data_IF_556694363190
#
_entry.id   IF_556694363190
#
_cell.length_a   1.000
_cell.length_b   1.000
_cell.length_c   1.000
_cell.angle_alpha   90.00
_cell.angle_beta   90.00
_cell.angle_gamma   90.00
#
_symmetry.space_group_name_H-M   'P 1'
#
loop_
_entity.id
_entity.type
_entity.pdbx_description
1 polymer ?
#
# COMPACT_ATOMS: atom_id res chain seq x y z
N UNK A 1 20.61 -13.07 27.13
CA UNK A 1 21.52 -12.92 25.66
C UNK A 1 23.08 -12.96 26.50
N UNK A 2 24.14 -13.25 25.47
CA UNK A 2 25.53 -12.52 26.37
C UNK A 2 26.08 -11.05 26.12
N UNK A 3 26.59 -10.76 27.18
CA UNK A 3 26.73 -9.18 27.06
C UNK A 3 27.60 -9.14 26.21
N UNK A 4 28.14 -9.88 25.48
CA UNK A 4 29.62 -9.84 24.05
C UNK A 4 28.74 -9.62 22.47
N UNK A 5 27.48 -10.36 22.96
CA UNK A 5 26.62 -10.43 21.54
C UNK A 5 25.79 -8.79 21.66
N UNK A 6 25.33 -7.98 22.94
CA UNK A 6 24.68 -7.18 22.72
C UNK A 6 25.70 -5.97 21.99
N UNK A 7 26.87 -5.58 22.50
CA UNK A 7 27.62 -4.66 21.80
C UNK A 7 27.65 -5.08 20.07
N UNK A 8 27.63 -6.17 19.73
CA UNK A 8 27.35 -5.86 18.17
C UNK A 8 26.21 -5.87 18.04
N UNK A 9 25.14 -6.40 18.12
CA UNK A 9 23.90 -6.22 17.44
C UNK A 9 23.39 -4.72 17.97
N UNK A 10 24.24 -3.93 18.95
CA UNK A 10 23.90 -2.56 19.00
C UNK A 10 24.72 -1.67 17.22
N UNK A 11 25.88 -2.10 16.77
CA UNK A 11 26.03 -1.58 15.36
C UNK A 11 25.22 -2.50 14.52
N UNK A 12 24.82 -3.24 14.31
CA UNK A 12 23.40 -3.86 13.51
C UNK A 12 22.25 -2.66 13.85
N UNK A 13 21.97 -2.57 14.53
CA UNK A 13 20.72 -1.81 14.65
C UNK A 13 21.04 -0.17 14.36
N UNK A 14 22.03 0.23 14.73
CA UNK A 14 22.73 1.33 14.15
C UNK A 14 22.55 1.47 12.45
N UNK A 15 23.54 0.33 11.76
CA UNK A 15 23.36 0.18 10.59
C UNK A 15 22.34 0.62 9.95
N UNK A 16 21.22 -0.10 10.59
CA UNK A 16 19.73 -0.52 9.95
C UNK A 16 19.04 0.93 9.81
N UNK A 17 19.14 1.47 11.25
CA UNK A 17 18.50 3.52 11.10
C UNK A 17 19.28 3.96 10.31
N UNK A 18 20.70 3.54 9.79
CA UNK A 18 21.65 4.76 8.73
C UNK A 18 20.64 4.83 7.33
N UNK A 19 20.43 2.86 7.28
CA UNK A 19 20.05 2.53 6.11
C UNK A 19 18.41 3.47 6.14
N UNK A 20 18.35 3.62 6.64
CA UNK A 20 16.58 4.29 6.93
C UNK A 20 16.36 6.05 6.64
N UNK A 21 17.64 6.51 7.31
CA UNK A 21 17.74 8.30 8.05
C UNK A 21 17.90 8.60 6.45
N UNK A 22 18.16 8.23 5.61
CA UNK A 22 17.67 9.15 3.99
C UNK A 22 16.39 9.05 3.19
N UNK A 23 15.71 8.12 3.59
CA UNK A 23 13.89 7.63 3.04
C UNK A 23 13.29 8.34 3.61
N UNK A 24 12.65 8.95 2.59
CA UNK A 24 11.55 10.41 2.61
C UNK A 24 10.22 9.82 3.35
N UNK A 25 10.17 8.16 3.22
CA UNK A 25 8.94 7.75 4.16
C UNK A 25 9.03 7.38 5.37
N UNK A 26 10.25 7.42 5.91
CA UNK A 26 10.38 6.69 7.80
C UNK A 26 10.42 8.08 8.20
N UNK A 27 10.98 9.48 7.11
CA UNK A 27 11.35 10.90 7.93
C UNK A 27 9.91 11.47 7.84
N UNK A 28 9.29 11.10 7.31
CA UNK A 28 7.54 11.76 7.38
C UNK A 28 6.76 10.83 8.48
N UNK A 29 7.12 9.33 8.08
CA UNK A 29 6.27 8.63 9.24
C UNK A 29 6.74 8.97 10.87
N UNK A 30 7.96 8.86 10.89
CA UNK A 30 8.56 9.80 12.53
C UNK A 30 7.94 10.99 12.83
N UNK A 31 8.03 12.20 11.86
CA UNK A 31 7.62 13.06 11.86
C UNK A 31 6.18 13.11 12.77
N UNK A 32 5.11 11.93 11.49
CA UNK A 32 3.40 11.76 12.27
C UNK A 32 3.48 11.34 13.00
N UNK A 33 4.10 10.73 13.67
CA UNK A 33 4.21 9.74 15.32
C UNK A 33 4.61 10.81 16.34
N UNK A 34 5.67 11.78 16.02
CA UNK A 34 6.05 12.88 16.85
C UNK A 34 4.84 13.78 17.11
N UNK A 35 3.87 13.86 16.09
CA UNK A 35 2.53 14.92 16.55
C UNK A 35 1.37 14.00 17.53
N UNK A 36 1.36 12.66 18.16
CA UNK A 36 1.04 12.15 18.88
C UNK A 36 1.26 12.82 20.25
N UNK A 37 0.19 12.57 21.29
CA UNK A 37 0.54 12.82 22.62
C UNK A 37 1.22 12.27 23.40
N UNK A 38 1.99 13.03 23.91
CA UNK A 38 3.63 12.68 24.78
C UNK A 38 3.60 12.08 25.78
N UNK A 39 2.52 11.14 26.46
CA UNK A 39 2.26 10.05 26.94
C UNK A 39 1.60 8.91 26.35
N UNK A 40 1.80 8.91 25.12
CA UNK A 40 1.15 7.47 23.91
C UNK A 40 2.19 7.08 23.29
N UNK A 41 2.69 5.77 23.48
CA UNK A 41 3.27 4.66 22.79
C UNK A 41 3.50 5.39 21.47
N UNK A 42 2.66 5.46 20.51
CA UNK A 42 3.34 6.02 19.18
C UNK A 42 3.81 7.40 19.34
N UNK A 43 4.49 8.21 20.32
CA UNK A 43 5.56 9.09 20.52
C UNK A 43 7.07 8.82 20.20
N UNK A 44 6.78 7.69 20.62
CA UNK A 44 8.35 6.50 20.71
C UNK A 44 9.31 6.60 19.29
N UNK A 45 10.15 6.42 19.76
CA UNK A 45 11.55 6.26 18.50
C UNK A 45 11.59 4.60 18.48
N UNK A 46 10.95 3.85 17.40
CA UNK A 46 11.06 2.15 17.39
C UNK A 46 11.86 1.74 16.69
N UNK A 47 12.90 2.48 16.11
CA UNK A 47 13.43 2.17 15.07
C UNK A 47 15.16 2.18 15.87
N UNK A 48 15.36 2.57 17.51
CA UNK A 48 16.41 2.02 17.93
C UNK A 48 17.73 3.27 17.04
N UNK A 49 18.58 3.24 17.79
CA UNK A 49 20.21 3.55 17.69
C UNK A 49 21.27 3.76 18.75
N UNK A 50 22.43 3.78 18.37
CA UNK A 50 23.39 4.11 19.58
C UNK A 50 23.11 5.26 20.75
N UNK A 51 22.38 6.40 20.27
CA UNK A 51 22.00 7.37 21.37
C UNK A 51 21.04 6.28 22.28
N UNK A 52 20.14 6.02 21.78
CA UNK A 52 18.85 5.20 22.39
C UNK A 52 19.50 3.55 23.30
N UNK A 53 20.11 3.20 22.38
CA UNK A 53 20.56 1.75 23.04
C UNK A 53 21.98 2.24 23.81
N UNK A 54 23.07 2.77 23.60
CA UNK A 54 24.25 2.82 24.75
C UNK A 54 24.70 4.32 24.88
N UNK A 55 24.30 5.54 24.40
CA UNK A 55 24.83 6.82 24.69
C UNK A 55 23.58 7.29 26.11
N UNK A 56 22.68 6.88 25.80
CA UNK A 56 21.43 7.29 27.00
C UNK A 56 21.17 6.10 28.05
N UNK A 57 21.62 5.14 27.95
CA UNK A 57 21.69 3.92 29.10
C UNK A 57 22.93 3.07 29.27
N UNK A 58 22.67 2.22 30.55
CA UNK A 58 24.68 1.79 30.70
C UNK A 58 23.94 0.15 30.14
N UNK A 59 25.27 -0.33 29.96
CA UNK A 59 25.03 -1.50 29.78
C UNK A 59 24.77 -2.36 30.61
N UNK A 60 25.24 -2.43 31.99
CA UNK A 60 24.40 -3.29 33.04
C UNK A 60 22.55 -2.86 32.85
N UNK A 61 22.12 -1.51 32.67
CA UNK A 61 20.75 -1.27 32.62
C UNK A 61 20.04 -1.85 31.57
N UNK A 62 20.59 -1.71 30.19
CA UNK A 62 19.98 -2.37 28.89
C UNK A 62 20.09 -3.71 29.17
N UNK A 63 21.13 -4.25 29.36
CA UNK A 63 21.12 -5.75 30.03
C UNK A 63 20.19 -6.43 31.05
N UNK A 64 19.81 -5.72 32.19
CA UNK A 64 18.74 -5.67 32.91
C UNK A 64 17.56 -5.60 32.27
N UNK A 65 16.85 -4.12 31.69
CA UNK A 65 15.89 -4.12 31.35
C UNK A 65 15.19 -5.31 29.67
N UNK A 66 16.40 -5.85 28.91
CA UNK A 66 16.26 -6.43 27.69
C UNK A 66 15.90 -8.01 28.24
N UNK A 67 16.37 -8.62 29.89
CA UNK A 67 16.19 -9.67 30.09
C UNK A 67 14.78 -9.11 30.92
N UNK A 68 14.15 -8.23 31.93
CA UNK A 68 13.27 -8.36 32.00
C UNK A 68 11.69 -8.08 30.78
N UNK A 69 11.99 -7.22 29.93
CA UNK A 69 11.22 -7.02 28.88
C UNK A 69 10.65 -9.26 27.98
N UNK A 70 11.99 -9.54 28.09
CA UNK A 70 11.83 -10.94 27.79
C UNK A 70 11.46 -12.01 28.42
N UNK A 71 11.34 -11.67 29.82
CA UNK A 71 10.37 -12.30 30.92
C UNK A 71 9.15 -11.77 31.00
N UNK A 72 8.78 -10.54 30.49
CA UNK A 72 7.51 -9.98 30.75
C UNK A 72 6.52 -10.16 29.52
N UNK A 73 7.23 -10.13 28.15
CA UNK A 73 6.68 -10.27 26.84
C UNK A 73 6.81 -11.35 26.30
N UNK A 74 7.97 -12.17 26.28
CA UNK A 74 8.17 -13.51 25.19
C UNK A 74 7.36 -14.65 26.50
N UNK A 75 6.11 -14.59 26.18
CA UNK A 75 5.41 -15.91 26.89
C UNK A 75 4.69 -16.84 26.04
N UNK A 76 4.47 -18.00 25.83
CA UNK A 76 3.82 -18.90 25.63
C UNK A 76 2.48 -18.34 24.93
N UNK A 77 1.64 -18.20 25.90
CA UNK A 77 0.06 -17.58 25.69
C UNK A 77 0.32 -16.47 24.39
N UNK A 78 1.04 -16.01 24.44
CA UNK A 78 1.01 -14.56 23.25
C UNK A 78 2.20 -14.89 22.01
N UNK A 79 2.40 -16.18 21.55
CA UNK A 79 3.18 -16.39 20.35
C UNK A 79 2.41 -17.27 19.80
N UNK A 80 2.71 -17.28 18.45
CA UNK A 80 2.02 -18.04 17.29
C UNK A 80 3.42 -18.50 16.54
N UNK A 81 3.10 -19.72 16.23
CA UNK A 81 4.52 -20.38 14.90
C UNK A 81 3.44 -20.98 13.64
N UNK A 82 3.99 -20.81 12.84
CA UNK A 82 3.45 -21.50 11.68
C UNK A 82 5.18 -21.97 11.35
N UNK A 83 4.86 -23.52 10.84
CA UNK A 83 6.10 -24.60 10.08
C UNK A 83 5.17 -24.46 8.57
N UNK A 84 6.44 -24.77 7.49
CA UNK A 84 6.10 -25.39 6.71
C UNK A 84 7.13 -26.25 6.02
N UNK A 85 6.61 -27.59 5.83
CA UNK A 85 7.58 -28.32 5.26
C UNK A 85 7.21 -29.39 4.30
N UNK A 86 7.81 -30.28 3.56
CA UNK A 86 7.45 -31.71 2.85
C UNK A 86 7.67 -33.03 3.60
N UNK A 87 7.23 -32.67 5.28
CA UNK A 87 6.65 -33.93 6.13
C UNK A 87 5.38 -33.94 6.22
N UNK A 88 4.96 -35.39 7.35
CA UNK A 88 3.53 -35.44 7.57
C UNK A 88 3.42 -34.42 8.32
N UNK A 89 1.94 -34.14 8.97
CA UNK A 89 1.41 -33.35 9.45
C UNK A 89 1.80 -33.58 11.01
N UNK A 90 1.73 -35.39 11.37
CA UNK A 90 2.28 -36.30 12.70
C UNK A 90 3.66 -35.71 12.86
N UNK A 91 4.57 -35.53 11.93
CA UNK A 91 5.88 -35.20 12.28
C UNK A 91 6.18 -34.04 12.91
N UNK A 92 5.37 -32.85 11.72
CA UNK A 92 5.30 -31.16 11.85
C UNK A 92 4.88 -31.24 13.50
N UNK A 93 3.75 -31.78 14.44
CA UNK A 93 3.34 -31.42 15.22
C UNK A 93 4.02 -31.83 16.03
N UNK A 94 4.55 -33.20 16.07
CA UNK A 94 5.75 -33.80 16.92
C UNK A 94 6.86 -32.39 17.16
N UNK A 95 7.61 -32.07 16.01
CA UNK A 95 8.68 -31.29 15.66
C UNK A 95 8.14 -29.62 16.84
N UNK A 96 7.15 -29.39 16.92
CA UNK A 96 6.64 -28.37 17.49
C UNK A 96 6.30 -28.88 18.91
N UNK A 97 6.28 -29.40 19.11
CA UNK A 97 5.78 -29.79 20.54
C UNK A 97 7.35 -29.99 21.11
N UNK A 98 8.41 -30.59 20.06
CA UNK A 98 9.49 -31.16 20.90
C UNK A 98 10.31 -29.73 21.14
N UNK A 99 9.89 -28.88 20.37
CA UNK A 99 10.71 -27.64 20.18
C UNK A 99 10.58 -26.32 21.01
N UNK A 100 9.12 -26.11 20.93
CA UNK A 100 8.31 -25.34 21.69
C UNK A 100 7.32 -25.76 22.62
N UNK A 101 6.59 -26.50 23.14
CA UNK A 101 5.80 -26.73 24.32
C UNK A 101 6.93 -26.73 25.99
N UNK A 102 8.62 -26.35 26.03
CA UNK A 102 9.01 -25.74 27.07
C UNK A 102 9.16 -24.01 27.03
N UNK A 103 8.79 -23.88 25.86
CA UNK A 103 8.07 -22.34 26.36
C UNK A 103 7.51 -21.76 27.23
N UNK A 104 8.01 -21.21 28.35
CA UNK A 104 7.46 -21.08 29.54
C UNK A 104 6.05 -20.43 29.14
N UNK A 105 5.08 -20.14 30.04
CA UNK A 105 3.79 -18.96 30.05
C UNK A 105 3.88 -18.41 31.38
N UNK A 106 3.81 -17.36 31.31
CA UNK A 106 3.62 -16.25 32.65
C UNK A 106 2.14 -16.00 33.29
N UNK A 107 1.46 -16.32 32.17
CA UNK A 107 0.20 -15.73 32.52
C UNK A 107 -0.23 -14.58 32.39
N UNK A 108 0.60 -13.37 31.89
CA UNK A 108 0.01 -11.94 32.50
C UNK A 108 -0.58 -11.37 31.64
N UNK A 109 -1.53 -10.31 31.90
CA UNK A 109 -2.24 -9.82 30.65
C UNK A 109 -1.21 -9.21 29.56
N UNK A 110 -1.69 -8.86 28.54
CA UNK A 110 -1.01 -7.87 27.47
C UNK A 110 -0.77 -6.70 28.06
N UNK A 111 -0.27 -5.17 27.75
CA UNK A 111 -0.53 -4.14 27.94
C UNK A 111 -1.70 -3.66 27.58
N UNK A 112 -2.33 -2.76 28.10
CA UNK A 112 -3.90 -2.34 28.00
C UNK A 112 -3.82 -0.55 27.27
N UNK A 113 -3.49 -0.75 25.67
CA UNK A 113 -3.48 0.29 25.39
C UNK A 113 -4.98 1.42 25.61
N UNK A 114 -5.74 0.81 25.55
CA UNK A 114 -7.54 1.30 25.63
C UNK A 114 -7.92 2.65 26.18
N UNK A 115 -6.84 3.24 27.32
CA UNK A 115 -6.96 4.73 27.64
C UNK A 115 -6.34 5.76 26.58
N UNK A 116 -5.99 4.73 25.12
CA UNK A 116 -5.27 5.68 24.23
C UNK A 116 -6.03 6.03 22.73
N UNK A 117 -7.07 4.72 23.20
CA UNK A 117 -8.24 4.75 21.83
C UNK A 117 -9.35 6.12 21.55
N UNK A 118 -8.75 6.18 20.07
CA UNK A 118 -9.98 7.63 19.68
C UNK A 118 -8.79 9.15 20.51
N UNK A 119 -7.72 9.01 21.00
CA UNK A 119 -7.07 10.14 21.57
C UNK A 119 -5.74 10.23 21.43
N UNK A 120 -5.24 9.54 20.23
CA UNK A 120 -3.42 9.35 20.08
C UNK A 120 -3.03 10.88 19.57
N UNK A 121 -3.77 11.08 18.61
CA UNK A 121 -3.57 12.40 17.61
C UNK A 121 -4.84 13.27 17.86
N UNK A 122 -5.37 13.34 19.08
CA UNK A 122 -6.01 14.51 19.24
C UNK A 122 -5.47 15.68 19.87
N UNK A 123 -4.32 16.55 19.00
CA UNK A 123 -3.60 17.61 19.49
C UNK A 123 -3.93 18.52 18.59
N UNK A 124 -3.21 19.62 19.11
CA UNK A 124 -3.90 20.88 17.51
C UNK A 124 -2.29 21.23 17.05
N UNK A 125 -1.47 20.45 17.05
CA UNK A 125 -0.05 19.68 15.87
C UNK A 125 -1.30 18.89 15.08
N UNK A 126 -0.87 18.09 15.65
CA UNK A 126 -1.95 17.30 14.05
C UNK A 126 -2.66 17.97 13.07
N UNK A 127 -3.72 18.34 13.44
CA UNK A 127 -4.52 19.21 12.14
C UNK A 127 -3.70 20.36 11.92
N UNK A 128 -3.28 20.10 10.92
CA UNK A 128 -1.89 21.55 10.52
C UNK A 128 -1.49 21.29 9.39
N UNK A 129 -1.39 22.17 8.38
CA UNK A 129 -0.31 22.33 7.16
C UNK A 129 1.31 22.13 7.23
N UNK A 130 1.94 20.99 6.84
CA UNK A 130 2.83 20.94 7.09
C UNK A 130 3.66 21.23 6.14
N UNK A 131 5.46 21.64 5.60
CA UNK A 131 6.46 21.89 4.91
C UNK A 131 7.36 21.32 5.01
N UNK A 132 7.55 19.84 4.20
CA UNK A 132 8.52 18.92 5.00
C UNK A 132 10.01 19.28 3.15
N UNK A 133 11.15 19.20 4.01
CA UNK A 133 12.24 19.17 3.15
C UNK A 133 12.29 17.84 2.85
N UNK A 134 12.32 17.25 1.56
CA UNK A 134 12.75 15.91 1.08
C UNK A 134 14.61 15.81 0.95
N UNK A 135 15.04 14.59 0.73
CA UNK A 135 15.82 14.13 0.53
C UNK A 135 16.22 13.79 -0.74
N UNK A 136 15.44 13.51 -1.52
CA UNK A 136 15.13 13.06 -3.08
C UNK A 136 13.99 14.13 -3.43
N UNK A 137 14.32 14.25 -4.85
CA UNK A 137 13.71 15.36 -5.61
C UNK A 137 12.35 14.76 -5.76
N UNK A 138 11.41 14.94 -4.91
CA UNK A 138 9.78 14.33 -4.76
C UNK A 138 9.00 15.52 -4.87
N UNK A 139 7.27 15.74 -5.27
CA UNK A 139 6.31 16.58 -5.19
C UNK A 139 5.07 15.55 -4.44
N UNK A 140 4.53 15.98 -3.34
CA UNK A 140 4.24 15.36 -3.24
C UNK A 140 2.79 16.07 -1.92
N UNK A 141 1.70 15.66 -2.13
CA UNK A 141 0.88 16.21 -1.01
C UNK A 141 0.04 15.05 -0.55
N UNK A 142 0.32 14.46 1.50
CA UNK A 142 -0.56 13.53 1.34
C UNK A 142 -1.52 14.44 2.40
N UNK A 143 -2.46 14.06 2.71
CA UNK A 143 -3.68 14.32 3.59
C UNK A 143 -4.23 12.88 4.33
N UNK A 144 -3.77 12.90 5.71
CA UNK A 144 -4.24 11.90 6.75
C UNK A 144 -5.16 11.80 7.83
N UNK A 145 -6.14 11.20 8.10
CA UNK A 145 -6.79 11.22 9.25
C UNK A 145 -7.07 9.74 9.86
N UNK A 146 -6.76 10.60 11.24
CA UNK A 146 -6.70 8.98 12.56
C UNK A 146 -8.41 8.97 12.48
N UNK A 147 -8.23 7.44 12.26
CA UNK A 147 -9.90 6.80 12.50
C UNK A 147 -9.71 5.99 14.02
N UNK A 148 -10.38 5.72 14.44
CA UNK A 148 -11.07 4.41 15.55
C UNK A 148 -9.96 3.11 15.26
N UNK A 149 -9.51 1.98 15.73
CA UNK A 149 -9.16 0.96 15.27
C UNK A 149 -10.02 0.15 14.55
N UNK A 150 -9.74 -0.12 13.18
CA UNK A 150 -10.24 -1.10 12.57
C UNK A 150 -9.98 -2.75 11.85
N UNK A 151 -9.62 -2.90 13.21
CA UNK A 151 -8.72 -4.27 13.57
C UNK A 151 -9.86 -5.24 13.38
N UNK A 152 -11.06 -4.72 14.22
CA UNK A 152 -12.19 -5.77 14.49
C UNK A 152 -13.00 -5.67 13.15
N UNK A 153 -12.79 -5.01 12.21
CA UNK A 153 -13.80 -4.84 10.80
C UNK A 153 -12.95 -5.68 9.82
N UNK A 154 -12.25 -6.49 9.87
CA UNK A 154 -11.58 -6.95 9.08
C UNK A 154 -12.43 -7.96 7.90
N UNK A 155 -13.39 -8.36 8.59
CA UNK A 155 -14.48 -8.82 7.10
C UNK A 155 -15.46 -8.27 6.50
N UNK A 156 -15.30 -6.93 6.70
CA UNK A 156 -16.22 -5.82 6.04
C UNK A 156 -15.12 -4.79 5.43
N UNK A 157 -14.22 -4.86 5.90
CA UNK A 157 -12.66 -4.14 5.31
C UNK A 157 -13.63 -2.12 5.09
N UNK A 158 -13.96 -1.40 5.64
CA UNK A 158 -14.39 -0.55 5.19
C UNK A 158 -13.83 0.83 4.82
N UNK A 159 -12.10 0.63 5.27
CA UNK A 159 -11.40 1.63 4.62
C UNK A 159 -10.84 1.43 3.30
N UNK A 160 -10.58 -0.01 3.34
CA UNK A 160 -10.27 -0.52 1.79
C UNK A 160 -11.46 -0.18 0.79
N UNK A 161 -12.52 -0.21 1.00
CA UNK A 161 -13.84 -0.21 0.34
C UNK A 161 -14.23 1.90 -0.64
N UNK A 162 -13.42 2.37 0.48
CA UNK A 162 -13.34 3.81 0.30
C UNK A 162 -11.92 4.51 -0.41
N UNK A 163 -10.87 3.67 0.07
CA UNK A 163 -9.39 3.69 -0.55
C UNK A 163 -9.53 3.33 -1.72
N UNK A 164 -10.17 2.15 -2.23
CA UNK A 164 -10.35 1.71 -4.07
C UNK A 164 -11.00 3.26 -4.47
N UNK A 165 -12.29 3.77 -3.76
CA UNK A 165 -12.93 4.25 -4.64
C UNK A 165 -11.90 5.57 -4.82
N UNK A 166 -11.19 6.44 -3.82
CA UNK A 166 -10.50 6.98 -4.04
C UNK A 166 -9.47 7.20 -4.57
N UNK A 167 -8.90 6.21 -4.86
CA UNK A 167 -7.99 5.42 -5.17
C UNK A 167 -8.35 4.94 -7.15
N UNK A 168 -9.00 5.13 -7.61
CA UNK A 168 -9.54 4.64 -9.00
C UNK A 168 -9.12 5.65 -9.81
N UNK A 169 -8.17 5.31 -11.20
CA UNK A 169 -7.91 5.72 -11.94
C UNK A 169 -8.85 5.86 -13.15
N UNK A 170 -9.76 5.53 -13.17
CA UNK A 170 -10.91 5.45 -14.17
C UNK A 170 -11.05 6.81 -14.68
N UNK A 171 -12.16 6.23 -14.89
CA UNK A 171 -13.23 7.91 -15.92
C UNK A 171 -14.03 7.97 -14.94
N UNK A 172 -14.07 9.12 -14.48
CA UNK A 172 -14.69 10.00 -13.26
C UNK A 172 -14.05 10.25 -12.32
N UNK A 173 -13.03 9.01 -12.39
CA UNK A 173 -12.49 9.64 -10.74
C UNK A 173 -11.45 10.93 -10.23
N UNK A 174 -11.55 11.06 -9.31
CA UNK A 174 -10.82 11.92 -8.94
C UNK A 174 -9.18 12.43 -9.34
N UNK A 175 -8.23 11.15 -9.78
CA UNK A 175 -7.14 11.34 -10.14
C UNK A 175 -7.47 11.62 -12.13
N UNK A 176 -8.56 11.37 -12.28
CA UNK A 176 -8.44 12.10 -13.92
C UNK A 176 -9.07 13.31 -13.80
N UNK A 177 -10.04 13.70 -12.96
CA UNK A 177 -9.76 15.15 -12.92
C UNK A 177 -8.70 16.16 -12.42
N UNK A 178 -7.68 15.90 -11.35
CA UNK A 178 -6.77 16.02 -11.50
C UNK A 178 -5.85 16.46 -12.16
N UNK A 179 -5.48 14.74 -13.35
CA UNK A 179 -4.84 15.44 -14.60
C UNK A 179 -5.29 16.24 -15.77
N UNK A 180 -6.68 16.25 -15.70
CA UNK A 180 -6.75 17.33 -16.47
C UNK A 180 -6.99 18.54 -16.66
N UNK A 181 -6.71 18.63 -15.11
CA UNK A 181 -6.13 20.41 -14.55
C UNK A 181 -4.55 19.88 -14.68
N UNK A 182 -4.02 19.11 -14.75
CA UNK A 182 -2.48 18.94 -14.93
C UNK A 182 -1.75 19.22 -13.24
N UNK A 183 -2.69 18.56 -12.06
CA UNK A 183 -2.35 18.99 -10.76
C UNK A 183 -1.82 18.37 -10.25
N UNK A 184 -2.30 16.67 -10.54
CA UNK A 184 -1.61 15.34 -10.17
C UNK A 184 -1.00 14.42 -11.50
N UNK A 185 -0.57 13.24 -11.48
CA UNK A 185 -0.04 12.63 -11.61
C UNK A 185 0.10 11.06 -11.34
N UNK A 186 0.03 10.98 -9.83
CA UNK A 186 -0.68 9.73 -9.30
C UNK A 186 -1.41 9.58 -8.21
N UNK A 187 -2.25 8.93 -7.73
CA UNK A 187 -2.68 9.15 -6.17
C UNK A 187 -2.40 7.47 -5.29
N UNK A 188 -2.17 7.91 -4.35
CA UNK A 188 -2.06 6.40 -3.32
C UNK A 188 -2.94 6.66 -2.04
N UNK A 189 -4.06 5.80 -1.59
CA UNK A 189 -4.94 5.97 -0.73
C UNK A 189 -4.64 4.98 0.21
N UNK A 190 -5.33 4.79 1.63
CA UNK A 190 -5.78 3.86 2.04
C UNK A 190 -4.43 4.13 3.11
N UNK A 191 -3.91 2.58 3.86
CA UNK A 191 -3.11 2.12 5.03
C UNK A 191 -2.32 0.69 4.51
N UNK A 192 -1.25 0.85 4.98
CA UNK A 192 -0.57 -0.22 4.62
C UNK A 192 -1.02 -2.06 5.33
N UNK A 193 -2.27 -1.50 6.44
CA UNK A 193 -3.06 -2.45 7.30
C UNK A 193 -1.97 -3.03 8.50
N UNK A 194 -1.03 -2.32 8.75
CA UNK A 194 -0.18 -3.32 10.13
C UNK A 194 0.81 -1.68 10.44
N UNK A 195 1.33 -2.56 11.85
CA UNK A 195 2.15 -1.40 12.58
C UNK A 195 1.34 -0.02 12.60
N UNK A 196 2.27 0.89 12.92
CA UNK A 196 1.67 2.61 12.99
C UNK A 196 0.49 3.31 12.12
N UNK A 197 0.07 2.57 11.18
CA UNK A 197 -1.02 2.42 10.24
C UNK A 197 -2.27 1.95 10.63
N UNK A 198 -2.35 0.71 11.35
CA UNK A 198 -3.05 -0.42 11.53
C UNK A 198 -3.18 -0.83 12.82
N UNK A 199 -3.34 -1.03 14.18
CA UNK A 199 -2.92 -0.95 15.23
C UNK A 199 -4.39 -1.32 16.35
N UNK A 200 -4.43 -1.61 17.50
CA UNK A 200 -5.50 -1.39 18.30
C UNK A 200 -5.88 -0.06 18.82
N UNK A 201 -4.95 0.70 19.03
CA UNK A 201 -5.28 2.01 19.39
C UNK A 201 -6.10 2.95 18.67
N UNK A 202 -5.51 2.63 17.33
CA UNK A 202 -5.88 3.70 15.91
C UNK A 202 -5.70 2.92 14.90
N UNK A 203 -6.73 3.58 13.82
CA UNK A 203 -6.18 3.35 12.29
C UNK A 203 -5.78 4.92 11.31
N UNK A 204 -4.82 4.87 10.59
CA UNK A 204 -4.81 6.11 9.60
C UNK A 204 -5.46 5.31 8.40
N UNK A 205 -6.25 6.80 7.52
CA UNK A 205 -6.15 6.54 6.43
C UNK A 205 -5.67 8.04 5.61
N UNK A 206 -5.18 7.64 4.58
CA UNK A 206 -4.18 8.58 4.01
C UNK A 206 -4.81 8.49 2.39
N UNK A 207 -4.71 9.98 1.48
CA UNK A 207 -4.69 10.10 0.49
C UNK A 207 -3.28 11.02 0.15
N UNK A 208 -2.30 10.41 -0.49
CA UNK A 208 -1.17 10.64 -1.02
C UNK A 208 -1.28 11.06 -2.35
N UNK A 209 -1.06 12.24 -2.88
CA UNK A 209 -0.85 12.53 -4.28
C UNK A 209 0.26 13.27 -4.89
N UNK A 210 0.86 12.55 -5.89
CA UNK A 210 1.96 12.70 -6.66
C UNK A 210 1.39 14.21 -7.15
N UNK A 211 2.17 15.54 -6.83
CA UNK A 211 1.78 16.45 -7.85
C UNK A 211 2.74 17.29 -9.13
N UNK A 212 2.26 18.03 -9.92
CA UNK A 212 3.23 18.70 -10.58
C UNK A 212 3.27 20.16 -10.20
N UNK A 213 4.03 20.57 -10.69
CA UNK A 213 4.72 21.29 -10.30
C UNK A 213 3.52 22.99 -10.68
N UNK A 214 2.99 22.68 -11.38
CA UNK A 214 1.12 23.09 -11.47
C UNK A 214 0.20 23.14 -10.07
N UNK A 215 0.18 21.89 -9.96
CA UNK A 215 -0.29 21.27 -8.23
C UNK A 215 0.06 21.71 -6.96
N UNK A 216 1.52 22.15 -7.40
CA UNK A 216 1.97 22.49 -6.56
C UNK A 216 1.64 24.21 -5.69
N UNK A 217 1.60 24.55 -6.69
CA UNK A 217 1.21 26.25 -6.77
C UNK A 217 -0.58 26.35 -6.56
N UNK A 218 -1.28 25.09 -6.33
CA UNK A 218 -2.57 24.96 -6.23
C UNK A 218 -3.13 24.26 -5.33
N UNK A 219 -2.27 24.50 -4.01
CA UNK A 219 -2.96 22.66 -2.83
C UNK A 219 -3.74 23.33 -2.68
N UNK A 220 -4.66 24.16 -2.59
CA UNK A 220 -5.93 24.74 -1.82
C UNK A 220 -6.89 24.52 -2.51
N UNK A 221 -6.82 24.07 -3.83
CA UNK A 221 -7.83 23.67 -4.77
C UNK A 221 -7.67 22.29 -5.26
N UNK A 222 -6.52 21.80 -5.34
CA UNK A 222 -6.28 20.14 -5.26
C UNK A 222 -7.01 19.60 -4.06
N UNK A 223 -7.18 20.14 -2.92
CA UNK A 223 -8.03 19.79 -1.19
C UNK A 223 -8.73 19.83 -2.00
N UNK A 224 -9.50 20.78 -2.56
CA UNK A 224 -10.64 21.11 -2.78
C UNK A 224 -11.50 19.75 -3.83
N UNK A 225 -10.83 19.43 -4.84
CA UNK A 225 -11.32 18.29 -5.56
C UNK A 225 -11.02 17.39 -4.79
N UNK A 226 -10.21 16.77 -3.57
CA UNK A 226 -10.05 15.93 -2.86
C UNK A 226 -11.68 15.77 -2.17
N UNK A 227 -11.72 16.92 -1.44
CA UNK A 227 -13.19 17.06 -1.14
C UNK A 227 -14.13 17.31 -1.55
N UNK A 228 -14.42 17.60 -2.65
CA UNK A 228 -15.36 17.49 -3.76
C UNK A 228 -16.06 15.86 -4.00
N UNK A 229 -14.95 15.33 -4.29
CA UNK A 229 -14.74 13.32 -4.65
C UNK A 229 -15.38 12.95 -3.05
N UNK A 230 -15.18 12.90 -1.79
CA UNK A 230 -15.70 12.65 -0.48
C UNK A 230 -17.13 13.54 -0.50
N UNK A 231 -16.99 14.51 -0.62
CA UNK A 231 -18.81 14.68 -0.89
C UNK A 231 -19.43 13.96 -1.64
N UNK A 232 -19.16 13.96 -2.68
CA UNK A 232 -19.83 13.28 -3.87
C UNK A 232 -20.11 11.69 -2.97
N UNK A 233 -18.77 11.31 -2.59
CA UNK A 233 -19.14 9.77 -2.26
C UNK A 233 -20.20 9.42 -1.01
N UNK A 234 -20.12 10.64 0.40
CA UNK A 234 -21.32 10.17 0.84
C UNK A 234 -22.37 10.83 0.74
N UNK A 235 -22.54 11.87 -0.21
CA UNK A 235 -24.12 12.28 -0.87
C UNK A 235 -24.75 11.17 -1.64
N UNK A 236 -23.83 9.99 -2.03
CA UNK A 236 -24.45 9.03 -2.74
C UNK A 236 -24.37 7.40 -1.97
N UNK A 237 -23.71 7.51 -1.12
CA UNK A 237 -23.98 6.96 -0.06
C UNK A 237 -23.25 5.09 -0.80
N UNK A 238 -22.91 4.60 0.11
CA UNK A 238 -22.32 2.98 -0.12
C UNK A 238 -23.15 2.04 -1.12
N UNK A 239 -21.99 1.30 -1.99
CA UNK A 239 -22.85 0.66 -3.33
C UNK A 239 -22.39 -0.72 -2.93
N UNK A 240 -23.23 -1.25 -3.05
CA UNK A 240 -23.42 -3.37 -2.76
C UNK A 240 -22.92 -3.79 -4.27
N UNK A 241 -23.26 -3.18 -5.38
CA UNK A 241 -22.62 -3.85 -6.58
C UNK A 241 -20.81 -3.20 -6.56
N UNK A 242 -20.73 -2.20 -6.58
CA UNK A 242 -19.05 -2.04 -6.43
C UNK A 242 -18.35 -2.86 -5.08
N UNK A 243 -19.08 -3.35 -3.48
CA UNK A 243 -18.50 -4.08 -3.10
C UNK A 243 -18.65 -5.43 -3.54
N UNK A 244 -19.41 -5.90 -4.33
CA UNK A 244 -19.77 -7.31 -5.01
C UNK A 244 -18.36 -6.92 -6.08
N UNK A 245 -18.30 -6.44 -6.31
CA UNK A 245 -17.31 -6.31 -7.64
C UNK A 245 -15.55 -6.43 -7.55
N UNK A 246 -15.42 -5.86 -6.23
CA UNK A 246 -14.69 -5.67 -5.21
C UNK A 246 -14.26 -6.91 -4.54
N UNK A 247 -15.26 -8.32 -3.47
CA UNK A 247 -15.55 -9.15 -3.60
C UNK A 247 -15.13 -10.21 -4.55
N UNK A 248 -15.61 -10.19 -5.52
CA UNK A 248 -15.14 -11.10 -7.13
C UNK A 248 -13.52 -10.94 -7.16
N UNK A 249 -12.98 -9.63 -7.14
CA UNK A 249 -11.95 -9.47 -7.70
C UNK A 249 -11.09 -10.29 -6.42
N UNK A 250 -11.14 -9.97 -5.34
CA UNK A 250 -10.05 -10.73 -4.01
C UNK A 250 -10.29 -12.09 -4.21
N UNK A 251 -11.88 -12.63 -4.42
CA UNK A 251 -12.22 -13.81 -4.45
C UNK A 251 -10.94 -14.68 -5.90
N UNK A 252 -11.01 -13.77 -6.91
CA UNK A 252 -10.54 -14.37 -7.85
C UNK A 252 -8.88 -14.57 -7.60
N UNK A 253 -8.16 -13.46 -7.17
CA UNK A 253 -6.96 -12.99 -6.98
C UNK A 253 -6.57 -14.23 -6.15
N UNK A 254 -7.00 -14.22 -4.90
CA UNK A 254 -6.88 -15.49 -3.85
C UNK A 254 -7.42 -16.86 -3.98
N UNK A 255 -7.97 -16.87 -5.17
CA UNK A 255 -7.83 -18.84 -5.67
C UNK A 255 -7.03 -18.88 -6.35
N UNK A 256 -6.49 -18.12 -7.58
CA UNK A 256 -5.57 -18.43 -8.31
C UNK A 256 -4.23 -17.97 -8.12
N UNK A 257 -4.02 -17.69 -6.85
CA UNK A 257 -2.70 -16.70 -6.17
C UNK A 257 -1.74 -18.00 -6.60
N UNK A 258 -0.38 -17.13 -7.17
CA UNK A 258 0.70 -18.48 -7.34
C UNK A 258 1.66 -18.24 -5.59
N UNK A 259 2.36 -19.44 -5.62
CA UNK A 259 2.61 -19.53 -4.19
C UNK A 259 4.32 -19.36 -4.42
N UNK A 260 3.99 -18.52 -2.80
CA UNK A 260 5.17 -17.44 -2.34
C UNK A 260 6.03 -17.81 -1.69
N UNK A 261 6.86 -17.39 -1.51
CA UNK A 261 8.46 -17.90 -0.79
C UNK A 261 7.91 -18.73 0.61
N UNK A 262 8.59 -19.77 0.71
CA UNK A 262 8.13 -20.49 1.83
C UNK A 262 8.34 -19.54 3.06
N UNK A 263 9.34 -18.57 3.28
CA UNK A 263 9.52 -17.67 4.39
C UNK A 263 8.78 -16.45 4.55
N UNK A 264 7.96 -16.23 3.65
CA UNK A 264 6.97 -15.13 3.34
C UNK A 264 5.86 -15.33 4.26
N UNK A 265 5.11 -16.64 3.49
CA UNK A 265 3.76 -17.29 3.85
C UNK A 265 3.79 -17.33 5.01
N UNK A 266 5.39 -18.26 5.97
CA UNK A 266 5.39 -18.59 7.25
C UNK A 266 5.08 -17.43 8.15
N UNK A 267 5.48 -16.15 8.00
CA UNK A 267 5.98 -15.13 8.37
C UNK A 267 4.14 -14.26 8.31
N UNK A 268 3.91 -14.10 7.36
CA UNK A 268 2.11 -14.41 6.86
C UNK A 268 1.18 -14.45 8.02
N UNK A 269 1.74 -15.60 8.04
CA UNK A 269 0.33 -16.94 8.54
C UNK A 269 1.05 -16.47 10.10
N UNK A 270 2.04 -16.30 10.92
CA UNK A 270 2.25 -16.15 12.18
C UNK A 270 1.64 -15.16 12.56
N UNK A 271 1.76 -13.80 11.50
CA UNK A 271 1.21 -12.47 12.13
C UNK A 271 -0.43 -12.42 11.89
N UNK A 272 -0.78 -13.39 10.97
CA UNK A 272 -2.46 -13.66 10.92
C UNK A 272 -3.27 -14.08 11.86
N UNK A 273 -2.51 -15.18 12.81
CA UNK A 273 -2.87 -15.76 14.08
C UNK A 273 -3.12 -15.06 15.11
N UNK A 274 -2.78 -13.87 15.37
CA UNK A 274 -2.68 -12.85 15.97
C UNK A 274 -3.99 -11.92 15.51
N UNK A 275 -4.39 -11.44 14.53
CA UNK A 275 -5.25 -10.65 14.06
C UNK A 275 -6.94 -11.40 13.75
N UNK A 276 -6.58 -12.85 13.40
CA UNK A 276 -8.29 -13.56 13.03
C UNK A 276 -8.37 -14.80 13.86
N UNK A 277 -9.85 -15.08 13.13
CA UNK A 277 -10.07 -16.49 13.88
C UNK A 277 -9.07 -17.81 13.47
N UNK A 278 -9.11 -18.66 13.94
CA UNK A 278 -8.29 -19.63 12.99
C UNK A 278 -9.01 -20.20 11.74
N UNK A 279 -10.14 -20.19 11.42
CA UNK A 279 -11.22 -20.02 10.29
C UNK A 279 -10.85 -19.73 9.16
N UNK A 280 -10.10 -18.16 9.58
CA UNK A 280 -9.61 -17.17 8.84
C UNK A 280 -8.11 -16.84 8.42
N UNK A 281 -6.95 -17.47 9.23
CA UNK A 281 -5.35 -17.66 9.16
C UNK A 281 -5.12 -16.98 8.04
N UNK A 282 -5.45 -17.89 6.63
CA UNK A 282 -5.25 -17.89 5.35
C UNK A 282 -5.89 -16.68 4.61
N UNK A 283 -7.47 -16.31 4.59
CA UNK A 283 -8.06 -15.95 3.79
C UNK A 283 -8.55 -14.19 4.68
N UNK A 284 -8.23 -14.30 5.89
CA UNK A 284 -8.20 -12.63 7.07
C UNK A 284 -7.54 -11.57 5.94
N UNK A 285 -6.58 -11.59 5.76
CA UNK A 285 -5.97 -10.47 5.12
C UNK A 285 -6.60 -10.03 3.65
N UNK A 286 -6.45 -11.23 2.67
CA UNK A 286 -7.13 -10.88 1.37
C UNK A 286 -8.50 -10.83 1.03
N UNK A 287 -9.40 -11.97 2.33
CA UNK A 287 -10.63 -11.35 1.22
C UNK A 287 -11.53 -10.67 2.16
N UNK A 288 -12.71 -10.22 1.61
CA UNK A 288 -13.60 -9.48 2.18
C UNK A 288 -14.72 -9.99 2.19
N UNK A 289 -15.28 -10.64 3.40
CA UNK A 289 -16.65 -11.02 3.27
C UNK A 289 -17.96 -10.41 3.36
N UNK A 290 -18.41 -9.71 4.52
CA UNK A 290 -19.17 -8.75 4.35
C UNK A 290 -19.30 -7.03 3.84
N UNK A 291 -20.78 -7.73 3.27
CA UNK A 291 -21.04 -6.19 2.88
C UNK A 291 -21.95 -5.53 4.29
N UNK A 292 -21.43 -4.63 4.82
CA UNK A 292 -21.53 -3.30 6.00
C UNK A 292 -21.39 -1.86 5.08
N UNK A 293 -22.76 -1.51 5.26
CA UNK A 293 -22.95 0.30 4.46
C UNK A 293 -22.75 0.93 5.82
N UNK A 294 -22.97 0.42 7.23
CA UNK A 294 -22.90 1.33 7.85
C UNK A 294 -21.67 1.66 8.62
N UNK A 295 -20.77 0.29 8.53
CA UNK A 295 -18.86 0.38 8.50
C UNK A 295 -18.53 2.00 7.73
N UNK A 296 -18.99 1.47 6.20
CA UNK A 296 -18.03 2.40 5.43
C UNK A 296 -18.81 3.82 5.94
N UNK A 297 -20.11 4.24 5.80
CA UNK A 297 -20.07 5.74 6.15
C UNK A 297 -19.75 5.87 7.34
N UNK A 298 -18.95 4.96 8.08
CA UNK A 298 -18.45 5.40 9.78
C UNK A 298 -17.02 5.91 9.41
N UNK A 299 -16.23 5.24 8.37
CA UNK A 299 -14.96 6.01 7.78
C UNK A 299 -15.10 7.22 6.84
N UNK A 300 -16.10 6.87 6.22
CA UNK A 300 -16.47 8.36 5.38
C UNK A 300 -16.74 9.64 6.53
N UNK A 301 -17.58 9.42 7.50
CA UNK A 301 -17.67 10.53 8.43
C UNK A 301 -16.67 10.92 8.97
N UNK A 302 -15.63 10.11 9.41
CA UNK A 302 -14.25 10.47 9.78
C UNK A 302 -13.11 11.14 9.15
N UNK A 303 -13.67 10.93 7.55
CA UNK A 303 -12.74 11.86 6.11
C UNK A 303 -13.22 13.22 6.29
N UNK A 304 -12.69 14.65 7.24
CA UNK A 304 -13.43 15.47 7.05
C UNK A 304 -12.36 17.06 7.34
N UNK A 305 -12.20 18.38 7.12
CA UNK A 305 -11.22 19.07 6.96
C UNK A 305 -11.04 19.14 8.18
N UNK A 306 -11.27 19.45 9.31
CA UNK A 306 -11.22 19.86 11.00
C UNK A 306 -10.26 18.93 11.17
N UNK A 307 -10.40 17.32 10.99
CA UNK A 307 -9.38 16.79 11.62
C UNK A 307 -8.12 16.05 10.88
N UNK A 308 -8.11 16.88 9.29
CA UNK A 308 -6.64 16.28 8.73
C UNK A 308 -6.11 16.67 9.16
N UNK A 309 -4.94 16.35 8.91
CA UNK A 309 -3.23 16.27 8.56
C UNK A 309 -3.02 16.45 7.24
N UNK A 310 -2.00 17.79 7.06
CA UNK A 310 -1.44 17.93 5.66
C UNK A 310 -0.18 18.23 5.49
N UNK A 311 0.80 17.61 4.88
CA UNK A 311 1.92 17.26 4.48
C UNK A 311 2.32 17.56 2.92
N UNK A 312 3.09 18.67 2.93
CA UNK A 312 3.32 19.37 1.44
C UNK A 312 5.33 19.21 1.72
N UNK A 313 5.27 17.96 0.65
CA UNK A 313 6.54 17.60 0.82
C UNK A 313 7.21 17.69 -0.56
N UNK A 314 7.88 18.65 -1.11
CA UNK A 314 9.04 18.97 -2.30
C UNK A 314 9.98 20.24 -2.09
N UNK A 315 10.95 20.45 -2.93
CA UNK A 315 12.11 21.18 -2.81
C UNK A 315 11.27 22.10 -4.42
N UNK A 316 10.48 22.13 -5.12
CA UNK A 316 9.84 22.51 -6.26
C UNK A 316 8.85 23.87 -5.63
N UNK A 317 9.28 24.58 -4.40
CA UNK A 317 8.41 25.32 -4.18
C UNK A 317 8.92 27.14 -5.07
N UNK A 318 7.34 27.44 -5.93
CA UNK A 318 7.85 28.74 -6.11
C UNK A 318 8.66 30.09 -5.32
N UNK A 319 7.91 29.84 -4.15
CA UNK A 319 8.48 30.59 -3.04
C UNK A 319 9.42 30.60 -2.21
N UNK A 320 10.80 30.87 -1.59
CA UNK A 320 11.32 29.97 -0.63
C UNK A 320 10.69 29.90 0.81
N UNK A 321 10.63 28.30 0.99
CA UNK A 321 10.18 27.86 2.42
C UNK A 321 11.38 28.10 3.85
N UNK A 322 11.07 28.39 4.53
CA UNK A 322 11.88 28.84 5.56
C UNK A 322 11.41 27.30 6.39
N UNK A 323 12.36 26.39 6.60
CA UNK A 323 12.22 25.29 7.33
C UNK A 323 13.14 25.74 9.07
N UNK A 324 12.28 26.34 9.92
CA UNK A 324 12.46 26.88 11.21
C UNK A 324 12.38 25.32 12.40
N UNK A 325 12.15 24.39 12.35
CA UNK A 325 11.82 23.34 12.88
C UNK A 325 12.28 22.01 12.35
N UNK A 326 13.12 21.03 13.20
CA UNK A 326 13.48 19.81 12.71
C UNK A 326 13.29 19.11 14.13
N UNK A 327 12.79 17.50 13.09
CA UNK A 327 12.66 16.40 14.30
C UNK A 327 13.75 15.72 14.63
N UNK A 328 13.22 15.40 15.87
CA UNK A 328 14.29 14.92 16.86
C UNK A 328 15.52 13.34 15.87
N UNK A 329 15.12 12.82 15.42
CA UNK A 329 15.44 11.21 15.19
C UNK A 329 16.24 11.26 13.29
N UNK A 330 15.42 11.36 13.17
CA UNK A 330 15.76 11.49 11.42
C UNK A 330 16.30 13.33 11.09
N UNK A 331 16.02 13.99 11.68
CA UNK A 331 16.48 15.28 11.88
C UNK A 331 15.77 16.24 10.09
N UNK A 332 14.53 15.52 9.95
CA UNK A 332 13.42 16.32 9.10
C UNK A 332 13.42 17.56 9.56
N UNK A 333 13.77 17.97 8.28
CA UNK A 333 13.46 19.82 8.49
C UNK A 333 11.98 20.36 8.09
N UNK A 334 11.57 21.19 8.66
CA UNK A 334 10.02 21.41 8.31
C UNK A 334 9.58 22.51 8.97
N UNK A 335 8.47 23.01 8.35
CA UNK A 335 7.64 24.16 8.74
C UNK A 335 6.19 24.09 8.79
N UNK A 336 5.64 24.45 10.15
CA UNK A 336 4.01 24.03 10.21
C UNK A 336 3.23 25.50 10.18
N UNK A 337 2.24 25.81 9.64
CA UNK A 337 1.13 26.67 9.45
C UNK A 337 -0.27 26.13 10.00
N UNK A 338 -1.07 26.90 10.36
CA UNK A 338 -2.24 26.37 11.07
C UNK A 338 -3.27 27.09 9.34
N UNK A 339 -4.20 26.02 9.30
CA UNK A 339 -4.58 26.09 7.78
C UNK A 339 -5.82 26.91 8.29
N UNK A 340 -5.82 27.62 7.15
CA UNK A 340 -6.62 28.91 6.91
C UNK A 340 -8.05 28.75 7.11
N UNK A 341 -8.76 29.23 7.80
CA UNK A 341 -10.14 29.31 8.27
C UNK A 341 -11.11 29.42 6.71
N UNK A 342 -10.65 30.20 5.56
CA UNK A 342 -11.86 30.20 4.77
C UNK A 342 -11.10 28.80 4.18
N UNK A 343 -9.92 28.05 3.72
CA UNK A 343 -10.12 26.66 3.45
C UNK A 343 -10.91 25.91 3.71
N UNK A 344 -10.93 25.42 5.34
CA UNK A 344 -12.17 24.79 5.87
C UNK A 344 -13.28 25.02 5.81
N UNK A 345 -13.35 26.12 5.50
CA UNK A 345 -14.95 26.34 5.31
C UNK A 345 -15.36 26.13 3.65
N UNK A 346 -14.45 26.14 3.29
CA UNK A 346 -14.40 25.82 1.43
C UNK A 346 -14.44 24.47 1.21
N UNK A 347 -13.42 23.30 1.64
CA UNK A 347 -13.74 22.34 1.12
C UNK A 347 -14.77 21.57 2.32
N UNK A 348 -15.46 21.66 3.82
CA UNK A 348 -16.46 21.43 4.39
C UNK A 348 -18.01 21.56 3.20
N UNK A 349 -17.88 22.91 2.26
CA UNK A 349 -19.05 23.47 1.21
C UNK A 349 -18.44 22.81 0.01
N UNK A 350 -17.54 22.23 -0.53
CA UNK A 350 -16.80 22.06 -1.84
C UNK A 350 -18.18 20.70 -2.30
N UNK A 351 -18.63 21.20 -3.27
CA UNK A 351 -19.46 20.90 -4.08
C UNK A 351 -18.98 19.38 -5.04
N UNK A 352 -19.70 18.26 -5.92
CA UNK A 352 -19.37 17.16 -6.21
C UNK A 352 -18.86 18.43 -7.73
N UNK A 353 -18.00 17.90 -8.41
CA UNK A 353 -17.59 18.51 -9.74
C UNK A 353 -18.50 17.55 -10.79
N UNK A 354 -18.65 17.76 -12.00
CA UNK A 354 -19.81 17.78 -12.88
C UNK A 354 -19.25 16.51 -13.75
N UNK A 355 -17.60 16.43 -13.60
CA UNK A 355 -17.14 15.46 -14.12
C UNK A 355 -16.40 14.18 -13.44
N UNK A 356 -16.64 14.10 -12.18
CA UNK A 356 -16.83 13.18 -10.97
C UNK A 356 -17.70 12.00 -11.16
N UNK A 357 -17.44 10.91 -11.00
CA UNK A 357 -18.45 10.21 -10.72
C UNK A 357 -18.61 8.90 -10.33
N UNK A 358 -18.77 8.01 -9.46
CA UNK A 358 -18.35 6.32 -9.44
C UNK A 358 -17.78 5.74 -10.52
N UNK A 359 -17.53 4.38 -10.61
CA UNK A 359 -16.89 3.68 -11.91
C UNK A 359 -17.84 2.58 -12.03
N UNK A 360 -18.30 2.62 -13.69
CA UNK A 360 -19.19 1.70 -14.15
C UNK A 360 -18.89 0.46 -13.61
N UNK A 361 -20.01 -0.37 -14.30
CA UNK A 361 -19.39 -1.83 -13.77
C UNK A 361 -18.70 -2.21 -14.73
N UNK A 362 -17.74 -3.01 -14.26
CA UNK A 362 -16.40 -3.49 -14.62
C UNK A 362 -16.02 -4.60 -15.39
N UNK A 363 -16.52 -4.23 -16.70
CA UNK A 363 -16.54 -5.49 -18.24
C UNK A 363 -15.83 -6.59 -18.49
N UNK A 364 -14.50 -6.15 -17.33
CA UNK A 364 -13.44 -6.63 -17.50
C UNK A 364 -13.61 -8.18 -16.52
N UNK A 365 -14.70 -8.03 -15.39
CA UNK A 365 -14.48 -8.90 -14.50
C UNK A 365 -14.81 -10.29 -15.39
N UNK A 366 -14.03 -11.52 -14.71
CA UNK A 366 -13.79 -12.99 -15.31
C UNK A 366 -14.44 -13.65 -14.90
N UNK A 367 -15.46 -14.38 -15.60
CA UNK A 367 -16.30 -15.30 -15.42
C UNK A 367 -16.53 -16.86 -15.48
N UNK A 368 -15.64 -17.39 -16.41
CA UNK A 368 -14.98 -18.46 -16.87
C UNK A 368 -13.98 -18.78 -17.02
N UNK A 369 -13.38 -19.26 -15.64
CA UNK A 369 -12.13 -20.32 -15.26
C UNK A 369 -12.17 -21.62 -16.01
N UNK A 370 -12.94 -22.07 -16.82
CA UNK A 370 -12.51 -23.42 -17.68
C UNK A 370 -10.99 -23.41 -18.48
N UNK A 371 -9.86 -24.56 -17.84
CA UNK A 371 -8.90 -25.06 -18.00
C UNK A 371 -9.32 -25.57 -19.43
N UNK A 372 -8.68 -25.40 -20.43
CA UNK A 372 -9.02 -25.89 -21.70
C UNK A 372 -8.51 -27.46 -21.85
N UNK A 373 -8.82 -28.82 -22.61
CA UNK A 373 -8.64 -29.63 -22.48
C UNK A 373 -7.17 -30.22 -22.77
N UNK A 374 -6.00 -30.79 -22.45
CA UNK A 374 -4.63 -31.44 -22.42
C UNK A 374 -4.77 -31.62 -23.96
N UNK A 375 -3.69 -31.31 -24.44
CA UNK A 375 -3.03 -31.55 -25.92
C UNK A 375 -2.35 -32.62 -25.93
N UNK A 376 -2.42 -33.86 -26.71
CA UNK A 376 -1.58 -34.78 -26.77
C UNK A 376 -0.45 -34.74 -27.49
N UNK A 377 0.12 -33.57 -28.27
CA UNK A 377 1.18 -33.36 -28.72
C UNK A 377 1.41 -31.62 -28.55
N UNK A 378 1.56 -31.70 -27.23
CA UNK A 378 2.01 -30.44 -26.26
C UNK A 378 3.75 -30.43 -26.27
N UNK A 379 4.14 -29.61 -27.47
CA UNK A 379 5.76 -29.51 -27.47
C UNK A 379 6.79 -28.99 -25.60
N UNK A 380 7.65 -29.40 -25.75
CA UNK A 380 8.28 -29.43 -24.30
C UNK A 380 8.68 -27.68 -24.29
N UNK A 381 8.87 -27.04 -24.98
CA UNK A 381 9.10 -25.71 -25.96
C UNK A 381 7.97 -24.66 -26.83
N UNK A 382 8.22 -23.01 -26.85
CA UNK A 382 7.16 -22.93 -27.88
C UNK A 382 7.41 -22.94 -28.80
N UNK A 383 7.01 -23.39 -30.17
CA UNK A 383 7.29 -23.56 -31.12
C UNK A 383 6.37 -22.54 -32.06
N UNK A 384 7.58 -22.19 -33.60
CA UNK A 384 6.70 -21.53 -34.39
C UNK A 384 5.54 -21.84 -35.12
N UNK A 385 4.23 -21.38 -34.82
CA UNK A 385 3.40 -22.18 -35.82
C UNK A 385 3.17 -21.27 -36.91
N UNK A 386 4.04 -19.93 -37.19
CA UNK A 386 3.44 -19.05 -38.25
C UNK A 386 4.32 -18.42 -39.03
N UNK A 387 5.34 -18.52 -39.93
CA UNK A 387 6.41 -17.08 -40.21
C UNK A 387 5.67 -16.91 -42.03
N UNK A 388 6.20 -15.72 -41.71
CA UNK A 388 5.78 -14.79 -42.83
C UNK A 388 7.50 -13.78 -43.20
N UNK A 389 7.40 -13.11 -43.89
CA UNK A 389 8.19 -11.99 -44.30
C UNK A 389 8.02 -10.26 -43.32
N UNK A 390 6.93 -10.73 -42.92
CA UNK A 390 6.42 -9.59 -41.59
C UNK A 390 6.20 -9.91 -40.49
N UNK A 391 5.85 -11.30 -40.13
CA UNK A 391 5.61 -11.77 -38.83
C UNK A 391 5.97 -13.13 -38.42
N UNK A 392 6.28 -13.76 -37.14
CA UNK A 392 6.73 -15.20 -36.89
C UNK A 392 5.75 -14.79 -35.50
N UNK A 393 4.71 -15.96 -35.24
CA UNK A 393 3.90 -16.46 -33.89
C UNK A 393 4.58 -17.67 -33.49
N UNK A 394 4.60 -17.43 -32.34
CA UNK A 394 5.71 -18.39 -31.38
C UNK A 394 4.22 -18.58 -29.95
N UNK A 395 3.85 -20.46 -30.37
CA UNK A 395 2.72 -20.55 -29.14
C UNK A 395 3.43 -22.07 -28.73
N UNK A 396 2.79 -21.84 -27.57
CA UNK A 396 2.79 -22.95 -26.21
C UNK A 396 1.34 -22.62 -25.47
N UNK A 397 0.73 -24.65 -25.55
CA UNK A 397 -0.32 -24.30 -23.98
C UNK A 397 0.67 -24.52 -23.18
N UNK A 398 0.09 -23.79 -22.14
CA UNK A 398 0.35 -24.14 -20.53
C UNK A 398 -0.44 -25.73 -20.05
N UNK A 399 0.88 -26.70 -19.55
CA UNK A 399 -0.18 -28.04 -19.39
C UNK A 399 0.50 -28.26 -17.51
N UNK A 400 1.70 -27.51 -17.11
CA UNK A 400 1.91 -27.19 -16.24
C UNK A 400 1.90 -26.58 -15.37
N UNK A 401 1.15 -25.15 -15.26
CA UNK A 401 0.31 -24.78 -14.02
C UNK A 401 -1.08 -24.45 -13.92
N UNK A 402 -1.88 -25.12 -15.08
CA UNK A 402 -3.04 -25.49 -15.17
C UNK A 402 -4.20 -24.26 -14.69
N UNK A 403 -3.69 -23.16 -15.10
CA UNK A 403 -4.12 -21.92 -14.71
C UNK A 403 -5.19 -21.10 -15.79
N UNK A 404 -6.43 -20.64 -15.15
CA UNK A 404 -7.08 -20.11 -16.23
C UNK A 404 -6.29 -18.49 -17.25
N UNK A 405 -5.21 -18.48 -17.03
CA UNK A 405 -4.40 -17.38 -17.85
C UNK A 405 -3.65 -17.78 -19.08
N UNK A 406 -3.60 -16.34 -19.84
CA UNK A 406 -2.62 -16.51 -20.70
C UNK A 406 -1.81 -15.28 -20.96
N UNK A 407 -0.88 -15.28 -21.75
CA UNK A 407 0.20 -14.56 -22.34
C UNK A 407 0.46 -14.20 -23.66
N UNK A 408 0.28 -12.72 -23.97
CA UNK A 408 0.79 -12.38 -24.97
C UNK A 408 1.68 -11.55 -25.15
N UNK A 409 2.95 -11.35 -25.56
CA UNK A 409 4.25 -10.57 -26.33
C UNK A 409 3.98 -10.42 -27.19
N UNK A 410 3.52 -9.12 -28.15
CA UNK A 410 3.35 -8.63 -29.25
C UNK A 410 5.01 -7.86 -29.13
N UNK A 411 6.49 -8.22 -30.33
CA UNK A 411 7.20 -7.72 -30.49
C UNK A 411 7.29 -6.82 -31.93
N UNK A 412 7.57 -5.62 -31.94
CA UNK A 412 7.59 -4.84 -32.98
C UNK A 412 8.78 -4.23 -33.22
N UNK A 413 9.32 -5.40 -34.48
CA UNK A 413 11.10 -5.03 -34.40
C UNK A 413 11.41 -3.94 -35.47
N UNK A 414 12.30 -2.86 -34.77
CA UNK A 414 12.31 -1.89 -36.07
C UNK A 414 13.78 -1.32 -35.27
N UNK A 415 14.58 -1.28 -36.60
CA UNK A 415 15.95 -1.26 -36.53
C UNK A 415 15.97 1.10 -35.97
N UNK A 416 14.57 1.54 -35.61
CA UNK A 416 14.85 2.92 -35.57
C UNK A 416 14.68 3.01 -34.22
N UNK A 417 14.69 1.88 -33.35
CA UNK A 417 15.10 1.83 -31.76
C UNK A 417 16.53 2.13 -31.25
N UNK A 418 17.20 1.63 -32.45
CA UNK A 418 18.84 2.18 -32.05
C UNK A 418 19.96 2.91 -33.00
N UNK A 419 18.87 3.41 -33.95
CA UNK A 419 19.20 4.08 -34.68
C UNK A 419 20.67 5.56 -34.73
N UNK A 420 19.51 6.13 -33.46
CA UNK A 420 20.60 6.95 -32.50
C UNK A 420 20.11 7.47 -31.42
N UNK A 421 21.01 8.03 -30.38
CA UNK A 421 20.15 8.34 -28.99
C UNK A 421 19.29 9.31 -29.46
N UNK A 422 18.77 10.47 -30.04
CA UNK A 422 17.76 10.90 -30.63
C UNK A 422 16.82 10.33 -30.69
N UNK A 423 16.56 8.96 -31.76
CA UNK A 423 15.45 8.30 -31.94
C UNK A 423 15.20 7.59 -30.51
N UNK A 424 15.70 7.16 -30.03
CA UNK A 424 15.75 6.33 -28.42
C UNK A 424 15.15 6.91 -27.94
N UNK A 425 15.31 8.65 -27.20
CA UNK A 425 14.82 9.70 -26.78
C UNK A 425 13.35 9.68 -27.37
N UNK A 426 12.91 10.07 -28.78
CA UNK A 426 11.28 10.05 -29.14
C UNK A 426 10.82 8.96 -28.76
N UNK A 427 11.03 7.12 -29.31
CA UNK A 427 10.58 6.49 -28.99
C UNK A 427 9.80 6.45 -27.34
N UNK A 428 10.84 6.66 -26.55
CA UNK A 428 10.73 6.57 -25.08
C UNK A 428 9.46 7.54 -24.70
N UNK A 429 9.93 8.98 -25.15
CA UNK A 429 9.08 9.71 -24.90
C UNK A 429 7.32 9.40 -25.42
N UNK A 430 7.60 8.94 -27.03
CA UNK A 430 6.24 8.38 -27.73
C UNK A 430 5.41 7.25 -26.74
N UNK A 431 5.88 6.55 -26.40
CA UNK A 431 5.81 5.45 -25.64
C UNK A 431 5.36 5.84 -23.86
N UNK A 432 6.00 6.97 -23.18
CA UNK A 432 5.36 7.57 -22.17
C UNK A 432 3.81 8.35 -22.11
N UNK A 433 3.88 8.84 -23.85
CA UNK A 433 2.83 9.38 -24.05
C UNK A 433 1.43 8.43 -24.30
N UNK A 434 1.90 7.32 -24.64
CA UNK A 434 0.90 6.28 -25.24
C UNK A 434 0.28 5.69 -23.35
N UNK A 435 1.18 5.19 -22.77
CA UNK A 435 0.81 4.84 -21.47
C UNK A 435 -0.42 5.26 -20.62
N UNK A 436 -0.19 6.92 -20.47
CA UNK A 436 -0.37 7.81 -20.19
C UNK A 436 -2.01 8.44 -20.85
N UNK A 437 -2.33 8.14 -22.29
CA UNK A 437 -3.33 7.65 -22.91
C UNK A 437 -4.38 6.68 -22.76
N UNK A 438 -3.69 5.78 -22.27
CA UNK A 438 -4.29 4.75 -22.12
C UNK A 438 -4.65 4.14 -20.86
N UNK A 439 -4.26 4.87 -19.87
CA UNK A 439 -4.29 4.10 -18.35
C UNK A 439 -5.49 4.48 -18.19
N UNK A 440 -6.25 5.64 -17.87
CA UNK A 440 -7.84 5.21 -17.91
C UNK A 440 -8.27 4.70 -18.52
N UNK A 441 -8.40 4.57 -19.46
CA UNK A 441 -9.46 3.23 -20.51
C UNK A 441 -8.84 2.17 -20.02
N UNK A 442 -7.98 1.84 -19.68
CA UNK A 442 -7.45 0.40 -18.72
C UNK A 442 -7.90 0.07 -17.85
N UNK A 443 -7.77 1.18 -17.15
CA UNK A 443 -7.60 0.95 -15.68
C UNK A 443 -8.41 -0.51 -14.81
N UNK A 444 -9.36 -0.30 -15.27
CA UNK A 444 -10.79 -1.44 -15.26
C UNK A 444 -10.14 -2.65 -15.42
N UNK A 445 -9.18 -2.58 -16.47
CA UNK A 445 -8.83 -4.34 -17.24
C UNK A 445 -7.65 -4.68 -16.06
N UNK A 446 -6.70 -3.47 -15.63
CA UNK A 446 -5.94 -3.84 -14.87
C UNK A 446 -6.51 -4.33 -13.09
N UNK A 447 -7.86 -3.26 -12.81
CA UNK A 447 -8.61 -3.93 -11.52
C UNK A 447 -9.26 -5.36 -11.74
N UNK A 448 -9.28 -5.98 -12.72
CA UNK A 448 -9.31 -7.57 -12.93
C UNK A 448 -8.47 -8.03 -13.18
N UNK A 449 -7.33 -7.64 -13.09
CA UNK A 449 -6.14 -8.36 -13.15
C UNK A 449 -5.73 -8.76 -14.68
N UNK A 450 -5.89 -8.37 -15.27
CA UNK A 450 -5.34 -8.15 -16.93
C UNK A 450 -4.15 -7.36 -17.11
N UNK A 451 -3.00 -7.55 -16.88
CA UNK A 451 -2.12 -6.67 -16.41
C UNK A 451 -1.07 -6.23 -18.37
N UNK A 452 -0.73 -5.41 -18.27
CA UNK A 452 0.00 -4.87 -19.21
C UNK A 452 0.97 -4.25 -19.38
N UNK A 453 2.67 -4.30 -20.00
CA UNK A 453 3.47 -3.51 -19.88
C UNK A 453 3.97 -3.12 -21.15
N UNK A 454 4.30 -1.85 -21.55
CA UNK A 454 4.65 -1.53 -22.86
C UNK A 454 6.22 -0.65 -22.65
N UNK A 455 7.28 -1.56 -23.49
CA UNK A 455 8.36 -1.20 -22.68
C UNK A 455 9.16 -1.01 -24.35
N UNK A 456 10.49 -0.22 -24.24
CA UNK A 456 11.23 -0.50 -25.66
C UNK A 456 12.51 -0.92 -25.48
N UNK A 457 12.86 -1.37 -26.12
CA UNK A 457 14.18 -2.64 -26.33
C UNK A 457 14.71 -2.22 -27.41
N UNK A 458 16.32 -2.36 -27.14
CA UNK A 458 17.33 -2.70 -28.31
C UNK A 458 16.60 -2.89 -29.72
N UNK A 459 15.96 -3.61 -29.45
CA UNK A 459 15.11 -4.21 -31.03
C UNK A 459 13.97 -3.56 -31.18
N UNK A 460 13.34 -2.88 -30.38
CA UNK A 460 12.11 -2.05 -31.20
C UNK A 460 11.32 -1.78 -29.50
N UNK A 461 9.75 -2.19 -29.99
CA UNK A 461 8.95 -2.23 -28.72
C UNK A 461 8.10 -3.81 -28.41
N UNK A 462 8.04 -3.59 -26.79
CA UNK A 462 7.11 -5.07 -26.36
C UNK A 462 6.14 -4.32 -25.81
N UNK A 463 5.09 -5.18 -26.67
CA UNK A 463 3.68 -5.43 -25.75
C UNK A 463 3.91 -6.12 -24.62
N UNK A 464 3.34 -6.72 -23.76
CA UNK A 464 2.85 -7.86 -22.75
C UNK A 464 1.88 -7.66 -22.23
N UNK A 465 0.69 -8.54 -22.28
CA UNK A 465 -0.42 -8.65 -21.76
C UNK A 465 -0.75 -9.97 -21.55
N UNK A 466 -1.12 -9.81 -20.58
CA UNK A 466 -1.29 -11.29 -19.68
C UNK A 466 -2.58 -11.06 -18.43
N UNK A 467 -2.89 -12.27 -17.94
CA UNK A 467 -4.46 -12.01 -16.88
C UNK A 467 -5.01 -12.89 -17.30
N UNK A 468 -6.68 -12.94 -17.04
CA UNK A 468 -7.82 -14.02 -17.24
C UNK A 468 -7.84 -14.15 -18.45
N UNK A 469 -7.97 -15.33 -19.17
CA UNK A 469 -8.03 -15.94 -20.67
C UNK A 469 -9.44 -15.25 -21.53
N UNK A 470 -10.56 -14.85 -20.76
CA UNK A 470 -11.69 -14.82 -21.12
C UNK A 470 -11.87 -13.25 -21.80
N UNK A 471 -11.07 -12.42 -20.85
CA UNK A 471 -11.39 -10.75 -21.26
C UNK A 471 -10.14 -10.58 -22.00
N UNK A 472 -9.08 -11.26 -22.03
CA UNK A 472 -7.76 -10.62 -22.99
C UNK A 472 -8.40 -10.56 -24.04
N UNK A 473 -8.96 -11.05 -24.65
CA UNK A 473 -9.24 -10.59 -26.30
C UNK A 473 -9.84 -9.15 -26.56
N UNK A 474 -10.98 -9.10 -25.33
CA UNK A 474 -11.26 -7.42 -24.99
C UNK A 474 -10.19 -6.34 -25.05
N UNK A 475 -9.22 -6.72 -24.51
CA UNK A 475 -8.35 -5.79 -23.60
C UNK A 475 -7.31 -5.90 -24.52
N UNK A 476 -7.04 -6.37 -25.80
CA UNK A 476 -6.31 -6.13 -26.83
C UNK A 476 -6.90 -5.08 -27.91
#
# INVERSE_FOLDING_TARGET
>A
MKETAMTREREAIESEFQIALPKDSYRKEQLLCSLAKPDCPVNSFSWGNLITLRDNVTDEKLYADVHEFRKRHYSAHRMTVAIQARLSMEELQGFVLDCFSGVSNNNQPPDDFKKHENDVFNTPQFSKLYYIKPQRDICQLDLTWCLPSLLNKYKTKPHQYISWLIGDEGKGSLLSHLKKKVWALATYTGNGETGIEHNTMYSLFSVSLVLTAEGLAHISDVITAVFSYINMLKAVGPQERLFKELQIIEDVSFRFAVEESPVDYVEEIAEAMHFFPPEDYITGSDLIFEYNPEDIISVLNHLVPDKMNIAVTSNAHKEEIIYDKKEQWFGTLYTDKDIPLDWIERWKNAQPEPDMSLPPPNPFLTTDFTILPEEENNPEYPEKVLETPLMEVWYKKDQKFKLPTAHYYLYLISPLAVESALSQCKIEIMMNVLIIQMAESIYQAQVAELLYSVNTTDRGLVFKISGYNQKLSVSL
#
